data_IF_905175606002
#
_entry.id   IF_905175606002
#
_cell.length_a   1.000
_cell.length_b   1.000
_cell.length_c   1.000
_cell.angle_alpha   90.00
_cell.angle_beta   90.00
_cell.angle_gamma   90.00
#
_symmetry.space_group_name_H-M   'P 1'
#
loop_
_entity.id
_entity.type
_entity.pdbx_description
1 polymer ?
#
# COMPACT_ATOMS: atom_id res chain seq x y z
N UNK A 1 0.87 72.94 -7.69
CA UNK A 1 -0.43 72.47 -7.53
C UNK A 1 -0.87 71.03 -8.31
N UNK A 2 -1.86 70.27 -7.94
CA UNK A 2 -2.02 69.21 -8.24
C UNK A 2 -2.84 69.13 -9.53
N UNK A 3 -2.30 68.91 -10.94
CA UNK A 3 -3.92 68.36 -12.24
C UNK A 3 -3.65 67.18 -11.69
N UNK A 4 -5.37 67.05 -11.94
CA UNK A 4 -5.76 65.45 -12.73
C UNK A 4 -7.03 65.53 -13.10
N UNK A 5 -7.75 65.53 -14.10
CA UNK A 5 -8.60 65.54 -14.99
C UNK A 5 -9.43 64.27 -14.62
N UNK A 6 -10.78 63.56 -15.25
CA UNK A 6 -11.38 62.42 -15.14
C UNK A 6 -10.92 61.50 -16.10
N UNK A 7 -11.08 60.44 -15.72
CA UNK A 7 -11.47 59.16 -17.19
C UNK A 7 -11.95 57.91 -16.20
N UNK A 8 -13.11 57.57 -16.76
CA UNK A 8 -13.71 56.98 -17.83
C UNK A 8 -13.05 55.31 -18.48
N UNK A 9 -13.74 54.39 -18.64
CA UNK A 9 -14.12 53.50 -19.44
C UNK A 9 -13.57 51.88 -18.95
N UNK A 10 -14.52 51.31 -18.89
CA UNK A 10 -14.86 49.77 -19.37
C UNK A 10 -13.67 48.60 -18.71
N UNK A 11 -14.44 47.90 -18.58
CA UNK A 11 -14.61 46.29 -18.93
C UNK A 11 -13.47 45.56 -18.43
N UNK A 12 -13.91 44.32 -17.56
CA UNK A 12 -13.77 42.97 -18.69
C UNK A 12 -14.06 42.12 -17.54
N UNK A 13 -14.85 41.13 -18.09
CA UNK A 13 -15.52 39.88 -17.57
C UNK A 13 -14.76 38.45 -17.69
N UNK A 14 -13.97 38.49 -16.64
CA UNK A 14 -12.95 37.49 -17.09
C UNK A 14 -13.60 36.32 -16.80
N UNK A 15 -13.89 35.33 -17.98
CA UNK A 15 -14.19 33.69 -17.87
C UNK A 15 -12.98 33.41 -17.60
N UNK A 16 -13.41 32.67 -16.07
CA UNK A 16 -12.35 32.26 -15.22
C UNK A 16 -12.37 30.45 -15.93
N UNK A 17 -10.98 30.32 -16.52
CA UNK A 17 -10.67 28.65 -16.49
C UNK A 17 -10.50 28.28 -15.61
N UNK A 18 -11.38 27.69 -14.64
CA UNK A 18 -10.51 26.94 -13.82
C UNK A 18 -10.00 26.01 -14.18
N UNK A 19 -8.47 26.06 -14.04
CA UNK A 19 -7.34 25.25 -14.34
C UNK A 19 -7.64 23.74 -13.28
N UNK A 20 -7.80 23.04 -14.14
CA UNK A 20 -7.70 21.57 -13.82
C UNK A 20 -6.58 21.15 -13.35
N UNK A 21 -5.50 22.05 -12.51
CA UNK A 21 -4.46 21.63 -12.39
C UNK A 21 -4.23 20.36 -11.57
N UNK A 22 -3.46 19.38 -11.61
CA UNK A 22 -3.34 18.06 -11.04
C UNK A 22 -3.27 17.72 -9.62
N UNK A 23 -4.39 17.92 -8.93
CA UNK A 23 -4.35 17.65 -7.87
C UNK A 23 -3.68 15.77 -7.81
N UNK A 24 -2.02 16.32 -7.93
CA UNK A 24 -1.60 15.01 -7.09
C UNK A 24 -2.03 14.87 -5.95
N UNK A 25 -2.03 13.42 -5.62
CA UNK A 25 -2.82 13.09 -4.61
C UNK A 25 -1.48 13.17 -3.64
N UNK A 26 -1.90 13.99 -2.62
CA UNK A 26 -0.63 13.98 -1.38
C UNK A 26 -0.13 12.40 -0.70
N UNK A 27 0.74 12.54 -1.28
CA UNK A 27 1.82 10.94 -0.64
C UNK A 27 0.97 11.69 0.85
N UNK A 28 0.59 10.50 1.42
CA UNK A 28 0.37 10.34 2.74
C UNK A 28 1.04 10.33 3.76
N UNK A 29 1.19 11.54 4.67
CA UNK A 29 1.85 11.86 5.68
C UNK A 29 3.01 11.35 6.67
N UNK A 30 2.47 9.75 6.47
CA UNK A 30 2.95 8.64 6.84
C UNK A 30 3.99 7.82 6.68
N UNK A 31 4.60 7.09 7.31
CA UNK A 31 5.71 6.03 6.87
C UNK A 31 5.57 5.48 5.61
N UNK A 32 6.18 5.40 4.81
CA UNK A 32 6.24 4.84 3.19
C UNK A 32 6.90 3.37 3.17
N UNK A 33 6.61 2.58 2.35
CA UNK A 33 7.52 1.57 1.97
C UNK A 33 8.54 1.88 1.14
N UNK A 34 9.91 1.59 1.40
CA UNK A 34 11.42 1.76 0.71
C UNK A 34 11.72 0.93 0.35
N UNK A 35 11.44 -0.41 1.03
CA UNK A 35 12.08 -1.23 0.25
C UNK A 35 11.17 -2.57 0.74
N UNK A 36 11.33 -3.78 -0.31
CA UNK A 36 10.35 -5.38 -0.03
C UNK A 36 11.48 -6.58 -0.61
N UNK A 37 11.20 -7.65 0.03
CA UNK A 37 11.94 -8.74 -0.28
C UNK A 37 11.09 -9.72 -0.12
N UNK A 38 11.09 -10.61 -0.96
CA UNK A 38 10.18 -11.80 -1.56
C UNK A 38 11.02 -12.99 -1.26
N UNK A 39 10.72 -14.20 -0.53
CA UNK A 39 11.44 -15.28 -0.34
C UNK A 39 10.55 -16.52 -0.61
N UNK A 40 10.57 -17.74 -1.60
CA UNK A 40 9.54 -18.29 -1.75
C UNK A 40 10.51 -19.68 -2.21
N UNK A 41 10.00 -20.55 -0.87
CA UNK A 41 10.79 -21.97 -1.13
C UNK A 41 9.56 -23.23 -1.54
N UNK A 42 9.75 -24.38 -1.18
CA UNK A 42 8.60 -24.98 -1.44
C UNK A 42 7.60 -25.33 -0.03
N UNK A 43 8.56 -24.76 1.32
CA UNK A 43 8.11 -24.78 2.31
C UNK A 43 7.58 -23.07 2.91
N UNK A 44 7.88 -22.56 2.38
CA UNK A 44 8.43 -21.06 2.74
C UNK A 44 7.76 -20.14 2.02
N UNK A 45 6.59 -19.02 2.01
CA UNK A 45 6.45 -17.80 1.76
C UNK A 45 6.26 -16.86 2.80
N UNK A 46 7.26 -15.79 1.99
CA UNK A 46 7.86 -14.96 2.97
C UNK A 46 7.83 -14.18 2.69
N UNK A 47 7.53 -12.63 3.21
CA UNK A 47 7.30 -11.19 2.36
C UNK A 47 7.96 -10.34 3.88
N UNK A 48 8.93 -9.72 3.56
CA UNK A 48 9.59 -8.33 4.46
C UNK A 48 9.65 -7.16 3.71
N UNK A 49 8.82 -6.75 4.70
CA UNK A 49 8.87 -4.75 4.24
C UNK A 49 9.76 -4.19 4.83
N UNK A 50 10.38 -3.07 4.04
CA UNK A 50 11.12 -2.11 5.33
C UNK A 50 9.92 -0.52 4.87
N UNK A 51 9.71 -0.03 5.93
CA UNK A 51 9.18 1.58 6.20
C UNK A 51 10.51 2.94 6.36
N UNK A 52 9.54 3.63 5.52
CA UNK A 52 11.08 5.35 5.74
C UNK A 52 11.41 5.66 6.79
N UNK A 53 10.28 5.12 7.84
CA UNK A 53 10.55 5.41 9.79
C UNK A 53 11.69 3.94 10.44
N UNK A 54 12.52 3.00 9.71
CA UNK A 54 13.09 1.94 9.76
C UNK A 54 12.55 1.58 10.20
N UNK A 55 11.24 0.94 10.32
CA UNK A 55 10.06 -0.29 10.85
C UNK A 55 10.42 -1.08 9.89
N UNK A 56 10.67 -2.44 10.07
CA UNK A 56 10.46 -3.68 9.48
C UNK A 56 8.81 -4.49 9.45
N UNK A 57 8.45 -4.83 8.89
CA UNK A 57 7.52 -5.68 9.01
C UNK A 57 7.94 -6.87 8.51
N UNK A 58 6.81 -8.35 8.90
CA UNK A 58 7.11 -9.84 8.59
C UNK A 58 6.60 -10.35 8.60
N UNK A 59 6.03 -10.79 6.85
CA UNK A 59 4.88 -11.97 7.24
C UNK A 59 5.69 -13.28 6.49
N UNK A 60 5.05 -14.84 7.50
CA UNK A 60 5.85 -15.65 6.60
C UNK A 60 4.65 -16.55 6.85
N UNK A 61 4.41 -17.48 6.17
CA UNK A 61 4.02 -19.08 6.09
C UNK A 61 5.36 -19.80 5.79
N UNK A 62 5.43 -20.75 7.08
CA UNK A 62 6.35 -21.46 7.26
C UNK A 62 5.89 -23.15 8.46
N UNK A 63 6.62 -23.93 7.89
CA UNK A 63 6.31 -25.63 8.49
C UNK A 63 4.42 -25.16 8.67
N UNK A 64 3.31 -25.09 7.68
CA UNK A 64 2.15 -24.66 7.27
C UNK A 64 1.50 -23.68 8.74
N UNK A 65 1.87 -22.94 9.23
CA UNK A 65 1.79 -21.75 9.93
C UNK A 65 2.20 -20.12 9.35
N UNK A 66 1.04 -19.72 9.31
CA UNK A 66 1.21 -18.18 9.33
C UNK A 66 1.33 -17.66 10.51
N UNK A 67 2.75 -16.26 10.31
CA UNK A 67 3.76 -15.57 11.26
C UNK A 67 3.37 -13.75 10.67
N UNK A 68 3.45 -13.26 11.75
CA UNK A 68 3.38 -11.66 11.33
C UNK A 68 4.26 -11.41 12.55
N UNK A 69 5.57 -10.80 12.68
CA UNK A 69 6.69 -10.24 12.92
C UNK A 69 6.91 -11.49 14.17
N UNK A 70 6.76 -12.72 13.72
CA UNK A 70 7.52 -13.95 14.53
C UNK A 70 6.14 -14.48 15.17
N UNK A 71 5.06 -13.74 15.30
CA UNK A 71 3.59 -14.09 16.02
C UNK A 71 2.54 -15.21 15.73
N UNK A 72 2.85 -15.95 15.45
CA UNK A 72 1.69 -16.85 15.08
C UNK A 72 0.00 -16.71 14.93
N UNK A 73 -0.15 -16.37 13.81
CA UNK A 73 -1.65 -16.07 13.70
C UNK A 73 -2.78 -17.25 12.83
N UNK A 74 -2.56 -17.84 12.60
CA UNK A 74 -3.28 -19.47 12.35
C UNK A 74 -3.05 -20.27 11.44
N UNK A 75 -3.65 -21.39 11.06
CA UNK A 75 -2.91 -22.52 10.40
C UNK A 75 -2.88 -22.24 9.03
N UNK A 76 -1.78 -22.71 8.12
CA UNK A 76 -1.57 -22.10 6.77
C UNK A 76 -1.06 -23.53 6.36
N UNK A 77 -1.83 -24.81 6.17
CA UNK A 77 -1.02 -26.26 5.60
C UNK A 77 -0.71 -25.68 4.56
N UNK A 78 0.70 -26.06 3.59
CA UNK A 78 1.00 -26.51 2.13
C UNK A 78 -0.91 -27.15 1.36
N UNK A 79 -0.44 -25.90 0.33
CA UNK A 79 -1.73 -26.51 -0.29
C UNK A 79 -3.33 -25.79 -0.14
N UNK A 80 -3.23 -25.10 1.20
CA UNK A 80 -4.27 -24.72 1.83
C UNK A 80 -4.90 -23.52 0.57
N UNK A 81 -5.68 -23.04 0.73
CA UNK A 81 -6.15 -22.07 0.53
C UNK A 81 -5.57 -20.90 0.93
N UNK A 82 -4.96 -20.54 1.99
CA UNK A 82 -4.05 -19.80 2.59
C UNK A 82 -2.92 -19.32 2.10
N UNK A 83 -2.27 -20.79 1.89
CA UNK A 83 -0.86 -20.83 0.98
C UNK A 83 -1.13 -20.47 -0.15
N UNK A 84 -1.98 -20.94 -1.21
CA UNK A 84 -1.91 -20.80 -2.24
C UNK A 84 -2.30 -19.12 -2.97
N UNK A 85 -3.25 -18.71 -2.10
CA UNK A 85 -3.66 -17.15 -1.94
C UNK A 85 -2.52 -16.03 -1.52
N UNK A 86 -1.85 -16.71 -0.77
CA UNK A 86 -0.51 -15.95 -0.46
C UNK A 86 0.37 -16.06 -1.05
N UNK A 87 1.12 -16.96 -1.73
CA UNK A 87 1.76 -17.53 -2.68
C UNK A 87 1.67 -16.72 -3.96
N UNK A 88 0.44 -16.44 -4.37
CA UNK A 88 -0.28 -15.54 -5.46
C UNK A 88 -0.09 -14.27 -5.45
N UNK A 89 0.12 -13.83 -4.05
CA UNK A 89 0.08 -12.75 -3.84
C UNK A 89 1.71 -12.06 -3.63
N UNK A 90 2.63 -12.91 -3.21
CA UNK A 90 3.69 -13.26 -3.42
C UNK A 90 4.64 -12.85 -4.63
N UNK A 91 3.77 -13.47 -5.73
CA UNK A 91 4.23 -13.63 -7.06
C UNK A 91 4.27 -12.21 -7.82
N UNK A 92 2.77 -11.86 -7.76
CA UNK A 92 2.34 -10.34 -7.64
C UNK A 92 3.47 -9.39 -7.01
N UNK A 93 3.70 -9.44 -5.65
CA UNK A 93 4.43 -8.35 -5.16
C UNK A 93 6.00 -8.44 -5.80
N UNK A 94 6.82 -9.28 -6.64
CA UNK A 94 8.36 -9.42 -7.05
C UNK A 94 7.87 -8.54 -8.13
N UNK A 95 6.49 -8.07 -9.09
CA UNK A 95 6.60 -7.71 -10.02
C UNK A 95 6.01 -5.73 -9.53
N UNK A 96 6.11 -5.56 -8.13
CA UNK A 96 5.04 -4.61 -7.99
C UNK A 96 6.18 -3.42 -7.46
N UNK A 97 6.09 -2.64 -7.93
CA UNK A 97 7.36 -1.53 -7.36
C UNK A 97 6.92 -1.30 -5.77
N UNK A 98 7.41 -0.80 -5.30
CA UNK A 98 7.22 -0.79 -4.00
C UNK A 98 6.73 0.48 -3.31
N UNK A 99 6.54 1.74 -4.18
CA UNK A 99 5.14 2.18 -3.81
C UNK A 99 3.77 1.91 -4.16
N UNK A 100 3.54 0.75 -4.96
CA UNK A 100 2.22 0.40 -5.43
C UNK A 100 2.08 -0.62 -4.12
N UNK A 101 3.13 -1.60 -3.91
CA UNK A 101 2.67 -2.59 -2.73
C UNK A 101 2.16 -2.57 -1.92
N UNK A 102 1.79 -1.69 -1.48
CA UNK A 102 0.80 -1.25 0.06
C UNK A 102 -0.71 -1.80 -0.30
N UNK A 103 -0.85 -0.88 -1.43
CA UNK A 103 -2.30 -0.88 -2.09
C UNK A 103 -2.24 -2.42 -2.08
N UNK A 104 -1.09 -3.08 -2.91
CA UNK A 104 -1.39 -4.61 -3.28
C UNK A 104 -1.64 -5.55 -2.26
N UNK A 105 -0.89 -4.57 -1.28
CA UNK A 105 -1.42 -5.83 0.69
C UNK A 105 -2.49 -5.59 0.57
N UNK A 106 -3.26 -4.62 0.83
CA UNK A 106 -4.40 -4.27 1.70
C UNK A 106 -5.34 -4.68 0.61
N UNK A 107 -5.30 -4.65 -0.62
CA UNK A 107 -6.53 -4.76 -1.44
C UNK A 107 -6.50 -6.58 -1.79
N UNK A 108 -5.70 -7.23 -0.79
CA UNK A 108 -5.79 -8.60 -0.95
C UNK A 108 -6.69 -9.33 0.47
N UNK A 109 -7.77 -9.85 -0.49
CA UNK A 109 -8.53 -10.36 0.60
C UNK A 109 -8.26 -11.51 1.02
N UNK A 110 -7.53 -12.01 2.36
CA UNK A 110 -7.58 -13.37 2.43
C UNK A 110 -8.40 -14.15 2.40
N UNK A 111 -8.50 -15.67 2.10
CA UNK A 111 -9.75 -17.08 2.40
C UNK A 111 -10.50 -16.85 3.06
N UNK A 112 -11.64 -17.41 3.34
CA UNK A 112 -12.53 -16.75 4.59
C UNK A 112 -12.22 -18.51 5.48
N UNK A 113 -12.28 -19.13 6.20
CA UNK A 113 -11.71 -19.62 7.71
C UNK A 113 -10.19 -19.27 8.15
N UNK A 114 -9.58 -20.17 7.95
CA UNK A 114 -8.26 -20.09 8.38
C UNK A 114 -7.53 -18.69 8.08
N UNK A 115 -7.52 -18.27 7.33
CA UNK A 115 -7.15 -17.18 6.22
C UNK A 115 -7.86 -16.06 7.02
N UNK A 116 -8.95 -15.62 7.38
CA UNK A 116 -9.75 -14.68 7.75
C UNK A 116 -8.74 -13.65 9.23
N UNK A 117 -8.42 -14.68 10.05
CA UNK A 117 -7.53 -13.86 11.11
C UNK A 117 -5.86 -13.29 10.63
N UNK A 118 -5.72 -13.73 9.22
CA UNK A 118 -4.15 -13.90 8.88
C UNK A 118 -4.87 -12.82 8.27
N UNK A 119 -5.42 -12.31 7.38
CA UNK A 119 -5.61 -11.00 6.37
C UNK A 119 -6.00 -9.68 7.45
N UNK A 120 -7.14 -10.06 8.18
CA UNK A 120 -7.05 -9.29 9.68
C UNK A 120 -6.23 -8.88 10.21
N UNK A 121 -5.00 -9.82 10.28
CA UNK A 121 -4.06 -9.33 11.34
C UNK A 121 -2.83 -8.29 10.19
N UNK A 122 -2.70 -8.87 8.94
CA UNK A 122 -2.20 -8.46 7.97
C UNK A 122 -2.58 -6.77 7.70
N UNK A 123 -3.81 -6.71 7.43
CA UNK A 123 -4.56 -5.18 7.09
C UNK A 123 -3.69 -4.27 8.28
N UNK A 124 -4.17 -4.76 9.76
CA UNK A 124 -4.22 -3.82 11.43
C UNK A 124 -2.09 -3.79 11.03
N UNK A 125 -1.34 -4.36 10.55
CA UNK A 125 0.12 -4.31 10.54
C UNK A 125 0.64 -3.51 9.51
N UNK A 126 -0.21 -2.82 8.54
CA UNK A 126 -0.03 -1.79 7.60
C UNK A 126 -0.17 -0.26 7.90
#
# INVERSE_FOLDING_TARGET
MRRSIPGLVLALTVVAAAQAAGQEPAQADGPHLVASEVSLSRNDAVLRVELSDGRELHWSLRDGQAFIDGTAVGDAPRGSALDASWRELLNRAMETPAASLPALLVDWEAPSGNGASAGSALDRSL
#
